data_IF_787770113363
#
_entry.id   IF_787770113363
#
_cell.length_a   1.000
_cell.length_b   1.000
_cell.length_c   1.000
_cell.angle_alpha   90.00
_cell.angle_beta   90.00
_cell.angle_gamma   90.00
#
_symmetry.space_group_name_H-M   'P 1'
#
loop_
_entity.id
_entity.type
_entity.pdbx_description
1 polymer ?
#
# COMPACT_ATOMS: atom_id res chain seq x y z
N UNK A 1 17.21 -8.77 -7.19
CA UNK A 1 17.07 -9.85 -6.11
C UNK A 1 15.89 -9.50 -5.55
N UNK A 2 14.25 -8.94 -5.50
CA UNK A 2 13.11 -8.55 -4.81
C UNK A 2 12.22 -9.30 -4.66
N UNK A 3 11.72 -10.12 -3.93
CA UNK A 3 10.47 -10.58 -4.15
C UNK A 3 9.88 -10.16 -4.04
N UNK A 4 8.26 -9.96 -4.78
CA UNK A 4 7.34 -9.25 -4.33
C UNK A 4 6.51 -9.50 -3.21
N UNK A 5 6.27 -8.00 -2.98
CA UNK A 5 5.87 -8.39 -1.67
C UNK A 5 6.85 -7.56 -0.52
N UNK A 6 8.01 -7.36 -0.89
CA UNK A 6 8.85 -6.55 0.14
C UNK A 6 9.13 -5.19 -0.36
N UNK A 7 9.97 -4.33 0.24
CA UNK A 7 10.31 -2.68 0.16
C UNK A 7 11.78 -2.91 0.24
N UNK A 8 12.39 -1.38 0.29
CA UNK A 8 13.64 -0.65 0.19
C UNK A 8 14.06 0.13 1.40
N UNK A 9 14.86 0.52 1.56
CA UNK A 9 15.24 1.32 2.58
C UNK A 9 16.07 2.21 1.72
N UNK A 10 15.70 3.94 1.33
CA UNK A 10 16.67 4.64 1.05
C UNK A 10 16.91 5.72 2.31
N UNK A 11 18.40 5.82 2.44
CA UNK A 11 19.26 6.22 3.56
C UNK A 11 20.00 7.58 2.46
N UNK A 12 19.99 8.97 3.38
CA UNK A 12 20.56 10.00 3.31
C UNK A 12 20.50 10.90 4.47
N UNK A 13 21.82 11.36 4.38
CA UNK A 13 22.14 12.68 5.74
C UNK A 13 21.64 13.73 5.63
N UNK A 14 20.72 13.87 5.95
CA UNK A 14 19.74 15.74 5.81
C UNK A 14 19.90 16.18 6.60
N UNK A 15 20.60 17.51 7.07
CA UNK A 15 20.79 18.28 7.93
C UNK A 15 21.70 17.59 9.04
N UNK A 16 22.58 16.98 8.40
CA UNK A 16 23.32 16.10 9.51
C UNK A 16 22.64 14.56 10.26
N UNK A 17 21.48 14.46 10.13
CA UNK A 17 21.12 13.47 10.64
C UNK A 17 20.76 12.54 9.54
N UNK A 18 20.99 11.06 10.09
CA UNK A 18 20.80 10.01 8.90
C UNK A 18 19.51 9.74 8.94
N UNK A 19 18.36 9.83 7.69
CA UNK A 19 17.30 9.50 7.83
C UNK A 19 16.88 8.14 6.76
N UNK A 20 16.46 7.82 6.92
CA UNK A 20 16.16 6.45 6.51
C UNK A 20 14.29 6.16 6.65
N UNK A 21 14.15 5.85 5.52
CA UNK A 21 12.94 5.58 4.80
C UNK A 21 12.37 4.50 4.02
N UNK A 22 11.36 3.72 3.99
CA UNK A 22 10.91 2.77 3.69
C UNK A 22 10.38 2.94 1.92
N UNK A 23 10.86 2.65 1.37
CA UNK A 23 9.74 3.03 -0.36
C UNK A 23 9.74 1.39 -0.98
N UNK A 24 8.37 1.50 -2.17
CA UNK A 24 8.31 -0.20 -2.81
C UNK A 24 8.17 0.11 -3.62
N UNK A 25 9.07 -0.26 -4.79
CA UNK A 25 9.32 0.38 -5.74
C UNK A 25 8.31 -0.14 -6.98
N UNK A 26 7.81 0.18 -7.72
CA UNK A 26 6.90 -0.08 -8.77
C UNK A 26 7.54 -0.82 -9.97
N UNK A 27 9.22 -0.84 -10.34
CA UNK A 27 9.48 -1.91 -11.05
C UNK A 27 9.63 -3.19 -10.49
N UNK A 28 9.59 -4.17 -11.38
CA UNK A 28 10.21 -5.79 -10.99
C UNK A 28 11.08 -6.07 -11.10
N UNK A 29 11.50 -7.41 -11.03
CA UNK A 29 12.79 -7.59 -11.33
C UNK A 29 13.21 -8.02 -12.62
N UNK A 30 12.27 -7.97 -13.65
CA UNK A 30 12.08 -7.93 -15.06
C UNK A 30 12.37 -6.49 -15.86
N UNK A 31 12.54 -5.88 -15.25
CA UNK A 31 12.71 -4.20 -15.68
C UNK A 31 14.25 -3.90 -15.03
N UNK A 32 15.23 -4.52 -16.50
CA UNK A 32 16.42 -4.50 -16.38
C UNK A 32 17.12 -3.05 -16.18
N UNK A 33 18.24 -3.03 -15.30
CA UNK A 33 19.23 -1.55 -15.32
C UNK A 33 18.31 -0.46 -14.77
N UNK A 34 17.06 -0.38 -13.97
CA UNK A 34 16.95 0.82 -13.35
C UNK A 34 15.48 0.20 -12.31
N UNK A 35 15.56 1.16 -11.21
CA UNK A 35 14.30 0.77 -10.28
C UNK A 35 13.71 2.07 -10.30
N UNK A 36 12.36 1.59 -10.45
CA UNK A 36 11.51 3.06 -10.22
C UNK A 36 10.61 3.50 -8.88
N UNK A 37 10.72 4.58 -8.62
CA UNK A 37 9.80 4.61 -7.55
C UNK A 37 8.78 5.84 -7.36
N UNK A 38 7.78 5.57 -7.36
CA UNK A 38 6.65 6.46 -7.13
C UNK A 38 6.63 7.18 -5.44
N UNK A 39 6.77 8.29 -5.51
CA UNK A 39 7.19 8.96 -4.14
C UNK A 39 5.86 10.42 -4.33
N UNK A 40 5.23 10.55 -3.06
CA UNK A 40 4.33 11.52 -3.08
C UNK A 40 5.54 12.78 -2.68
N UNK A 41 5.54 13.63 -2.48
CA UNK A 41 6.68 14.37 -2.58
C UNK A 41 5.55 15.93 -1.30
N UNK A 42 6.19 15.68 -0.16
CA UNK A 42 5.79 16.80 1.13
C UNK A 42 6.46 17.93 1.58
N UNK A 43 5.76 18.65 0.55
CA UNK A 43 6.03 20.58 0.96
C UNK A 43 5.93 20.93 2.47
N UNK A 44 6.72 21.72 2.54
CA UNK A 44 7.41 22.59 3.45
C UNK A 44 5.79 23.58 3.57
N UNK A 45 5.25 23.96 4.66
CA UNK A 45 3.78 25.27 4.42
C UNK A 45 3.24 25.10 4.15
N UNK A 46 3.29 24.00 3.27
CA UNK A 46 1.90 23.36 3.22
C UNK A 46 0.17 22.72 3.78
N UNK A 47 0.85 21.96 4.78
CA UNK A 47 0.05 20.90 5.60
C UNK A 47 0.40 21.87 7.15
N UNK A 48 -1.05 22.65 7.49
CA UNK A 48 -0.74 23.20 9.12
C UNK A 48 -0.39 22.52 10.00
N UNK A 49 -0.34 21.26 10.71
CA UNK A 49 0.17 19.76 10.81
C UNK A 49 1.60 19.69 11.16
N UNK A 50 2.09 20.07 9.99
CA UNK A 50 3.32 19.58 9.36
C UNK A 50 4.03 20.81 8.98
N UNK A 51 4.81 21.95 9.19
CA UNK A 51 5.16 22.95 8.65
C UNK A 51 6.45 22.39 7.95
N UNK A 52 7.19 21.28 8.53
CA UNK A 52 8.41 21.38 8.26
C UNK A 52 8.35 19.78 6.61
N UNK A 53 6.94 19.29 6.42
CA UNK A 53 7.14 18.60 5.45
C UNK A 53 7.61 17.34 5.61
N UNK A 54 8.20 16.76 4.25
CA UNK A 54 8.37 15.33 4.48
C UNK A 54 10.17 15.61 4.73
N UNK A 55 11.48 14.88 5.37
CA UNK A 55 12.73 14.76 4.96
C UNK A 55 12.91 14.56 3.93
N UNK A 56 12.79 13.27 4.11
CA UNK A 56 13.24 12.50 2.70
C UNK A 56 12.65 12.50 1.10
N UNK A 57 11.61 12.87 1.44
CA UNK A 57 10.57 13.49 -0.01
C UNK A 57 11.39 15.07 -0.11
N UNK A 58 11.48 15.87 0.08
CA UNK A 58 12.24 17.07 0.19
C UNK A 58 13.31 16.84 -0.42
N UNK A 59 14.12 16.21 0.18
CA UNK A 59 15.50 15.50 0.25
C UNK A 59 15.51 14.82 -1.34
N UNK A 60 14.80 14.27 -2.01
CA UNK A 60 14.45 13.51 -3.24
C UNK A 60 14.70 14.06 -4.12
N UNK A 61 13.41 15.29 -3.67
CA UNK A 61 12.87 16.01 -4.72
C UNK A 61 13.98 17.28 -5.44
N UNK A 62 15.18 17.30 -4.75
CA UNK A 62 15.93 18.00 -4.70
C UNK A 62 17.11 17.32 -5.22
N UNK A 63 17.29 16.53 -5.59
CA UNK A 63 18.10 15.52 -6.52
C UNK A 63 18.19 16.07 -7.36
N UNK A 64 19.89 16.10 -8.30
CA UNK A 64 19.68 16.38 -9.44
C UNK A 64 20.30 14.78 -10.34
N UNK A 65 19.13 15.01 -11.90
CA UNK A 65 20.46 13.74 -12.67
C UNK A 65 21.45 13.16 -12.89
N UNK A 66 22.32 12.35 -12.17
CA UNK A 66 23.84 12.42 -11.49
C UNK A 66 24.00 11.82 -10.01
N UNK A 67 23.14 12.61 -9.15
CA UNK A 67 22.99 12.57 -7.88
C UNK A 67 22.68 10.76 -7.34
N UNK A 68 23.22 10.39 -6.40
CA UNK A 68 23.28 8.89 -5.49
C UNK A 68 22.69 9.24 -4.54
N UNK A 69 21.66 7.92 -3.80
CA UNK A 69 21.63 7.48 -2.27
C UNK A 69 21.45 6.45 -2.19
N UNK A 70 21.91 6.47 -0.95
CA UNK A 70 22.29 5.04 -0.11
C UNK A 70 20.65 4.35 -0.24
N UNK A 71 20.88 2.35 -0.78
CA UNK A 71 20.02 1.69 -1.20
C UNK A 71 20.28 0.90 -0.05
N UNK A 72 19.03 0.35 0.47
CA UNK A 72 18.99 -1.34 1.38
C UNK A 72 18.06 -2.01 1.35
N UNK A 73 18.43 -3.43 0.66
CA UNK A 73 17.23 -4.40 0.87
C UNK A 73 17.31 -5.85 -0.18
N UNK A 74 16.46 -6.16 -0.18
CA UNK A 74 15.12 -6.31 0.08
C UNK A 74 14.94 -6.66 1.36
N UNK A 75 13.64 -6.10 1.76
CA UNK A 75 13.29 -6.15 3.23
C UNK A 75 11.62 -6.21 3.04
N UNK A 76 11.37 -7.39 4.01
CA UNK A 76 9.84 -7.72 4.51
C UNK A 76 9.85 -9.34 4.94
N UNK A 77 8.19 -9.27 4.94
CA UNK A 77 8.30 -10.48 5.53
C UNK A 77 6.89 -11.58 4.89
N UNK A 78 6.23 -10.56 3.49
CA UNK A 78 5.59 -11.28 2.99
C UNK A 78 6.04 -12.05 1.72
N UNK A 79 6.19 -12.79 1.17
CA UNK A 79 6.16 -13.70 0.29
C UNK A 79 5.66 -14.12 -0.78
N UNK A 80 5.06 -13.30 -2.02
CA UNK A 80 4.18 -13.93 -2.75
C UNK A 80 5.21 -15.14 -3.73
N UNK A 81 4.52 -16.44 -3.50
CA UNK A 81 5.14 -17.49 -4.68
C UNK A 81 4.39 -18.00 -6.00
N UNK A 82 3.59 -17.21 -7.08
CA UNK A 82 3.17 -17.42 -8.12
C UNK A 82 1.97 -18.11 -7.93
N UNK A 83 1.42 -18.69 -9.26
CA UNK A 83 0.21 -19.49 -9.46
C UNK A 83 0.04 -20.72 -8.97
N UNK A 84 1.26 -21.50 -9.62
CA UNK A 84 1.14 -22.95 -8.94
C UNK A 84 0.63 -23.52 -7.60
N UNK A 85 0.73 -22.29 -6.42
CA UNK A 85 0.32 -22.89 -5.49
C UNK A 85 -0.89 -22.35 -4.75
N UNK A 86 -0.47 -20.80 -5.31
CA UNK A 86 -1.70 -19.82 -4.76
C UNK A 86 -0.93 -19.58 -3.70
N UNK A 87 -0.07 -19.79 -2.68
CA UNK A 87 0.10 -19.71 -1.48
C UNK A 87 1.17 -18.65 -1.33
N UNK A 88 0.73 -17.64 0.02
CA UNK A 88 1.52 -16.65 0.63
C UNK A 88 2.85 -17.66 1.50
N UNK A 89 3.39 -17.57 1.38
CA UNK A 89 4.46 -17.36 2.65
C UNK A 89 4.75 -16.14 3.17
N UNK A 90 3.70 -15.79 4.32
CA UNK A 90 4.20 -14.76 5.15
C UNK A 90 5.72 -15.63 6.33
N UNK A 91 6.43 -14.72 6.80
CA UNK A 91 7.34 -14.99 7.41
C UNK A 91 6.74 -15.83 8.12
N UNK A 92 6.28 -15.90 9.11
CA UNK A 92 5.10 -16.80 9.49
C UNK A 92 4.62 -18.18 8.58
N UNK A 93 4.87 -19.20 9.10
CA UNK A 93 4.29 -20.42 8.26
C UNK A 93 2.89 -20.54 7.78
N UNK A 94 2.07 -19.74 6.72
CA UNK A 94 0.88 -20.02 6.80
C UNK A 94 0.69 -21.15 5.60
N UNK A 95 0.27 -22.23 6.06
CA UNK A 95 0.37 -23.71 4.96
C UNK A 95 -0.57 -23.23 3.84
N UNK A 96 0.60 -23.17 2.18
CA UNK A 96 -0.32 -24.12 0.90
C UNK A 96 -1.61 -23.68 1.21
N UNK A 97 -2.50 -21.99 1.20
CA UNK A 97 -3.49 -21.92 1.23
C UNK A 97 -3.60 -20.99 -0.47
N UNK A 98 -4.36 -20.90 -1.02
CA UNK A 98 -4.21 -19.45 -2.10
C UNK A 98 -5.30 -18.54 -2.09
N UNK A 99 -4.67 -17.42 -1.05
CA UNK A 99 -5.79 -16.61 -0.13
C UNK A 99 -6.35 -15.88 -1.02
N UNK A 100 -7.50 -15.35 -1.09
CA UNK A 100 -7.85 -14.03 -1.39
C UNK A 100 -7.19 -12.81 -0.97
N UNK A 101 -6.03 -12.79 -1.96
CA UNK A 101 -5.15 -11.46 -1.35
C UNK A 101 -6.35 -9.83 -1.58
N UNK A 102 -6.34 -9.03 -0.52
CA UNK A 102 -6.70 -7.40 -0.83
C UNK A 102 -6.22 -6.62 -0.32
N UNK A 103 -6.04 -5.70 -0.14
CA UNK A 103 -5.81 -4.89 0.08
C UNK A 103 -6.12 -2.94 0.99
N UNK A 104 -5.95 -2.77 1.96
CA UNK A 104 -6.04 -1.11 2.37
C UNK A 104 -4.71 -0.53 2.04
N UNK A 105 -5.36 0.45 1.39
CA UNK A 105 -3.92 1.80 1.00
C UNK A 105 -4.33 2.63 1.93
N UNK A 106 -3.76 2.86 2.71
CA UNK A 106 -4.41 4.67 3.47
C UNK A 106 -2.62 5.43 3.14
N UNK A 107 -3.20 6.28 1.80
CA UNK A 107 -2.04 7.36 1.57
C UNK A 107 -2.17 8.31 2.49
N UNK A 108 -1.79 8.03 4.07
CA UNK A 108 -1.41 9.31 4.54
C UNK A 108 -1.10 10.67 3.75
N UNK A 109 -1.09 11.61 3.89
CA UNK A 109 -0.10 13.06 3.06
C UNK A 109 1.05 12.95 4.35
N UNK A 110 1.35 12.28 5.58
CA UNK A 110 1.67 13.17 6.25
C UNK A 110 3.10 12.13 7.18
N UNK A 111 3.01 11.32 7.67
CA UNK A 111 4.16 9.88 7.68
C UNK A 111 4.48 9.36 6.91
N UNK A 112 5.97 9.56 6.93
CA UNK A 112 6.96 8.69 6.14
C UNK A 112 7.10 6.85 6.73
N UNK A 113 6.55 6.92 8.10
CA UNK A 113 6.67 6.25 8.83
C UNK A 113 6.10 4.25 8.55
N UNK A 114 5.53 4.51 7.65
CA UNK A 114 5.21 2.97 6.67
C UNK A 114 4.57 3.21 4.81
N UNK A 115 5.49 1.72 4.68
CA UNK A 115 5.73 2.23 2.96
C UNK A 115 4.41 2.75 2.26
N UNK A 116 4.29 3.47 1.24
CA UNK A 116 3.86 3.35 0.14
C UNK A 116 3.78 1.88 -0.91
N UNK A 117 3.58 0.66 0.03
CA UNK A 117 3.76 -0.54 0.22
C UNK A 117 3.04 -1.48 -0.67
N UNK A 118 1.67 -0.60 -1.33
CA UNK A 118 1.04 -1.48 -2.38
C UNK A 118 1.14 -0.58 -3.67
N UNK A 119 1.91 0.02 -4.04
CA UNK A 119 2.42 0.33 -5.73
C UNK A 119 2.69 -0.92 -6.27
N UNK A 120 3.08 -2.06 -5.23
CA UNK A 120 3.65 -3.76 -5.97
C UNK A 120 2.55 -4.14 -5.86
N UNK A 121 1.69 -4.15 -4.91
CA UNK A 121 0.21 -5.07 -4.91
C UNK A 121 -0.46 -4.99 -6.24
N UNK A 122 -0.28 -4.02 -7.14
CA UNK A 122 -1.09 -3.71 -8.32
C UNK A 122 -0.21 -4.15 -9.43
N UNK A 123 1.34 -3.74 -9.45
CA UNK A 123 2.09 -4.60 -10.50
C UNK A 123 2.25 -6.16 -10.26
N UNK A 124 1.48 -6.89 -9.39
CA UNK A 124 0.90 -8.18 -9.01
C UNK A 124 0.31 -8.65 -10.42
N UNK A 125 0.92 -9.11 -11.51
CA UNK A 125 0.41 -10.04 -12.74
C UNK A 125 -0.93 -10.62 -12.71
N UNK A 126 -2.04 -9.16 -13.01
CA UNK A 126 -3.44 -9.89 -12.97
C UNK A 126 -3.53 -11.06 -13.58
N UNK A 127 -2.73 -11.04 -14.35
CA UNK A 127 -2.52 -12.53 -15.74
C UNK A 127 -2.20 -13.65 -14.72
N UNK A 128 -2.11 -13.83 -13.44
CA UNK A 128 -1.55 -14.96 -13.20
C UNK A 128 -2.45 -15.58 -11.89
N UNK A 129 -3.17 -14.24 -11.45
CA UNK A 129 -3.99 -13.92 -10.06
C UNK A 129 -5.74 -14.49 -10.23
N UNK A 130 -5.60 -15.36 -9.58
CA UNK A 130 -6.91 -16.46 -9.72
C UNK A 130 -8.14 -15.54 -8.40
N UNK A 131 -7.74 -14.64 -7.64
CA UNK A 131 -8.54 -14.37 -6.42
C UNK A 131 -9.12 -13.00 -7.04
N UNK A 132 -10.08 -12.45 -6.20
CA UNK A 132 -10.68 -10.93 -6.06
C UNK A 132 -9.78 -9.99 -5.00
N UNK A 133 -9.18 -8.83 -5.71
CA UNK A 133 -8.45 -7.87 -4.76
C UNK A 133 -9.57 -7.32 -5.16
N UNK A 134 -9.44 -6.50 -3.83
CA UNK A 134 -10.25 -5.16 -3.42
C UNK A 134 -9.61 -4.22 -2.62
N UNK A 135 -9.39 -2.87 -3.78
CA UNK A 135 -8.42 -1.85 -2.42
C UNK A 135 -9.29 -0.53 -1.65
N UNK A 136 -9.28 -0.18 -0.39
CA UNK A 136 -10.04 0.86 -0.18
C UNK A 136 -8.34 2.12 -0.33
N UNK A 137 -8.88 2.97 -0.80
CA UNK A 137 -7.90 4.47 -0.52
C UNK A 137 -8.43 5.12 0.23
N UNK A 138 -7.50 6.08 1.09
CA UNK A 138 -8.27 6.92 2.11
C UNK A 138 -7.68 8.30 1.88
N UNK A 139 -8.19 9.62 1.34
CA UNK A 139 -7.13 10.38 0.85
C UNK A 139 -8.14 11.50 0.73
N UNK A 140 -7.82 12.70 0.52
CA UNK A 140 -8.64 14.02 -0.26
C UNK A 140 -8.53 13.54 -1.89
N UNK A 141 -9.14 13.55 -2.69
CA UNK A 141 -9.36 13.44 -3.98
C UNK A 141 -7.90 13.65 -5.00
N UNK A 142 -7.48 14.65 -4.58
CA UNK A 142 -6.05 14.99 -5.31
C UNK A 142 -4.55 14.18 -4.85
N UNK A 143 -5.44 13.62 -3.57
CA UNK A 143 -4.33 12.68 -2.43
C UNK A 143 -4.10 11.40 -3.10
N UNK A 144 -4.96 10.75 -3.89
CA UNK A 144 -4.79 9.42 -4.98
C UNK A 144 -4.16 9.22 -5.28
N UNK A 145 -2.79 8.28 -5.19
CA UNK A 145 -1.98 8.19 -6.02
C UNK A 145 -1.92 7.13 -6.90
N UNK A 146 -1.86 6.96 -8.20
CA UNK A 146 -2.29 6.49 -9.54
C UNK A 146 -3.51 6.49 -9.56
N UNK A 147 -4.03 7.12 -9.39
CA UNK A 147 -5.97 6.89 -9.38
C UNK A 147 -6.16 6.08 -10.96
N UNK A 148 -5.83 6.99 -12.04
CA UNK A 148 -6.03 6.91 -13.22
C UNK A 148 -5.27 5.16 -13.71
N UNK A 149 -4.47 4.63 -13.34
CA UNK A 149 -3.91 3.69 -13.54
C UNK A 149 -4.70 2.24 -12.39
N UNK A 150 -5.06 3.01 -11.37
CA UNK A 150 -5.95 2.32 -10.11
C UNK A 150 -7.32 1.83 -11.38
N UNK A 151 -7.65 2.72 -11.97
CA UNK A 151 -9.63 2.78 -12.44
C UNK A 151 -9.72 2.45 -13.59
N UNK A 152 -8.06 2.14 -14.26
CA UNK A 152 -7.84 1.10 -15.64
C UNK A 152 -7.59 -0.16 -15.30
N UNK A 153 -7.11 -0.18 -14.12
CA UNK A 153 -7.08 -1.69 -13.94
C UNK A 153 -8.19 -2.45 -12.98
N UNK A 154 -8.68 -1.66 -12.52
CA UNK A 154 -10.31 -1.96 -12.27
C UNK A 154 -11.74 -2.11 -13.34
N UNK A 155 -11.41 -1.30 -14.48
CA UNK A 155 -11.93 -0.73 -15.70
C UNK A 155 -11.32 -2.65 -16.90
N UNK A 156 -10.29 -3.14 -16.84
CA UNK A 156 -9.92 -4.10 -17.96
C UNK A 156 -10.02 -5.28 -17.02
N UNK A 157 -10.26 -5.12 -15.79
CA UNK A 157 -9.95 -6.29 -14.96
C UNK A 157 -11.10 -6.56 -13.87
N UNK A 158 -12.64 -6.47 -14.36
CA UNK A 158 -13.90 -6.05 -13.32
C UNK A 158 -14.08 -7.41 -12.35
N UNK A 159 -13.41 -8.58 -12.77
CA UNK A 159 -14.13 -10.04 -12.50
C UNK A 159 -12.88 -9.84 -11.08
N UNK A 160 -11.78 -9.76 -11.57
CA UNK A 160 -10.49 -9.99 -10.67
C UNK A 160 -10.03 -8.89 -9.66
N UNK A 161 -10.50 -7.49 -9.93
CA UNK A 161 -9.67 -6.48 -9.03
C UNK A 161 -11.72 -5.18 -8.90
N UNK A 162 -11.67 -5.57 -7.80
CA UNK A 162 -12.54 -4.32 -7.42
C UNK A 162 -11.94 -3.11 -6.48
N UNK A 163 -12.41 -2.05 -6.81
CA UNK A 163 -12.06 -0.56 -6.41
C UNK A 163 -12.53 0.11 -5.71
N UNK A 164 -12.84 0.55 -4.70
CA UNK A 164 -13.71 1.12 -3.50
C UNK A 164 -12.67 2.15 -2.98
N UNK A 165 -13.07 3.54 -3.26
CA UNK A 165 -12.55 4.94 -2.70
C UNK A 165 -13.32 5.69 -0.96
N UNK A 166 -12.69 5.96 -0.21
CA UNK A 166 -13.11 6.55 0.65
C UNK A 166 -12.47 7.91 1.04
N UNK A 167 -12.88 9.11 1.04
CA UNK A 167 -12.28 10.51 1.44
C UNK A 167 -12.93 10.51 2.63
N UNK A 168 -11.67 11.15 3.56
CA UNK A 168 -12.08 12.38 5.01
C UNK A 168 -13.39 13.07 4.62
N UNK A 169 -13.01 14.14 3.52
CA UNK A 169 -13.51 15.00 2.97
C UNK A 169 -13.84 15.04 1.57
N UNK A 170 -14.67 14.35 0.98
CA UNK A 170 -15.33 14.17 -0.37
C UNK A 170 -15.69 15.46 -0.51
N UNK A 171 -15.66 15.43 -2.60
CA UNK A 171 -16.52 16.68 -3.31
C UNK A 171 -18.06 16.16 -3.22
N UNK A 172 -19.13 17.22 -3.79
CA UNK A 172 -20.39 17.20 -3.58
C UNK A 172 -20.88 16.06 -4.65
N UNK A 173 -20.23 15.87 -5.76
CA UNK A 173 -20.61 14.12 -6.71
C UNK A 173 -19.26 12.98 -6.42
N UNK A 174 -19.16 13.13 -5.15
CA UNK A 174 -18.27 12.03 -4.63
C UNK A 174 -19.41 10.79 -4.38
N UNK A 175 -18.61 9.74 -5.55
CA UNK A 175 -19.27 8.18 -5.67
C UNK A 175 -19.14 7.33 -4.95
N UNK A 176 -18.33 7.43 -4.20
CA UNK A 176 -17.83 6.44 -3.17
C UNK A 176 -18.16 6.63 -1.50
N UNK A 177 -17.18 5.77 -0.65
CA UNK A 177 -17.60 6.37 0.67
C UNK A 177 -17.04 7.64 1.21
N UNK A 178 -16.98 8.17 2.27
CA UNK A 178 -17.15 9.43 3.49
C UNK A 178 -16.61 9.09 4.55
N UNK A 179 -15.71 9.47 5.33
CA UNK A 179 -15.29 9.59 5.99
C UNK A 179 -13.97 8.21 6.35
N UNK A 180 -13.45 7.85 8.06
CA UNK A 180 -13.00 6.69 8.27
C UNK A 180 -13.61 5.72 7.78
N UNK A 181 -12.69 4.26 7.62
CA UNK A 181 -13.30 2.86 7.39
C UNK A 181 -14.20 2.63 8.73
N UNK A 182 -14.95 2.23 8.02
CA UNK A 182 -16.34 1.57 9.26
C UNK A 182 -16.28 0.23 8.88
N UNK A 183 -16.83 -0.11 9.79
CA UNK A 183 -17.85 -2.00 9.91
C UNK A 183 -18.51 -1.98 8.44
N UNK A 184 -19.38 -1.06 8.16
CA UNK A 184 -19.93 -1.45 6.89
C UNK A 184 -19.55 -1.39 5.60
N UNK A 185 -18.38 -0.11 5.54
CA UNK A 185 -17.61 -0.39 4.27
C UNK A 185 -16.63 -1.61 4.18
N UNK A 186 -15.88 -1.95 5.45
CA UNK A 186 -15.56 -3.33 5.49
C UNK A 186 -16.36 -4.53 4.41
N UNK A 187 -17.95 -4.88 5.17
CA UNK A 187 -18.42 -5.64 5.24
C UNK A 187 -19.06 -5.93 3.46
N UNK A 188 -19.01 -4.77 3.08
CA UNK A 188 -19.90 -4.57 1.87
C UNK A 188 -18.11 -4.56 0.00
N UNK A 189 -17.42 -3.98 1.15
CA UNK A 189 -16.49 -3.61 0.18
C UNK A 189 -15.05 -4.54 0.28
N UNK A 190 -15.05 -5.92 1.42
CA UNK A 190 -14.18 -6.69 2.05
C UNK A 190 -14.72 -8.04 1.65
N UNK A 191 -13.96 -9.20 1.63
CA UNK A 191 -14.39 -10.64 1.56
C UNK A 191 -14.76 -11.07 3.04
N UNK A 192 -15.73 -11.74 3.21
CA UNK A 192 -16.56 -12.17 4.83
C UNK A 192 -15.03 -13.13 5.24
N UNK A 193 -14.70 -12.79 6.05
CA UNK A 193 -13.77 -14.09 7.12
C UNK A 193 -13.79 -15.39 6.80
N UNK A 194 -12.63 -16.06 6.31
CA UNK A 194 -12.30 -17.66 5.59
C UNK A 194 -11.04 -17.66 5.91
N UNK A 195 -11.11 -19.44 5.35
CA UNK A 195 -9.77 -19.66 5.88
C UNK A 195 -8.41 -19.20 4.35
N UNK A 196 -9.43 -19.08 3.59
CA UNK A 196 -8.43 -18.39 2.11
C UNK A 196 -8.72 -16.68 2.17
N UNK A 197 -8.97 -16.52 3.14
CA UNK A 197 -8.89 -14.85 3.34
C UNK A 197 -7.58 -14.30 3.67
N UNK A 198 -6.83 -13.06 2.90
CA UNK A 198 -5.71 -12.37 3.93
C UNK A 198 -6.17 -10.79 3.28
N UNK A 199 -6.49 -10.18 4.30
CA UNK A 199 -6.76 -9.01 4.15
C UNK A 199 -5.04 -8.08 4.53
N UNK A 200 -4.33 -7.54 3.54
CA UNK A 200 -2.98 -6.43 3.80
C UNK A 200 -3.45 -5.31 4.35
N UNK A 201 -3.49 -5.12 5.47
CA UNK A 201 -3.62 -3.16 5.69
C UNK A 201 -2.03 -2.85 5.44
N UNK A 202 -2.27 -1.39 5.25
CA UNK A 202 -1.13 -0.46 5.32
C UNK A 202 -1.84 0.99 5.64
N UNK A 203 -1.01 1.44 6.84
CA UNK A 203 -1.12 3.05 6.48
C UNK A 203 -0.68 3.34 7.92
N UNK A 204 -0.93 4.68 8.56
CA UNK A 204 -0.76 5.34 9.85
C UNK A 204 -0.56 4.14 10.73
N UNK A 205 -0.08 4.37 12.13
CA UNK A 205 -0.17 3.49 12.84
C UNK A 205 -2.09 3.83 13.70
N UNK A 206 -2.20 5.17 14.02
CA UNK A 206 -3.66 5.38 14.51
C UNK A 206 -4.32 4.99 13.73
N UNK A 207 -4.73 4.81 12.09
CA UNK A 207 -5.57 4.76 11.33
C UNK A 207 -5.86 2.95 11.59
N UNK A 208 -4.48 2.09 11.49
CA UNK A 208 -4.75 0.92 11.62
C UNK A 208 -4.90 0.28 12.85
N UNK A 209 -5.13 1.45 14.00
CA UNK A 209 -4.81 0.68 15.99
C UNK A 209 -6.64 1.26 15.48
N UNK A 210 -6.99 2.38 15.68
CA UNK A 210 -8.34 3.10 15.94
C UNK A 210 -9.66 2.44 14.74
N UNK A 211 -8.94 2.68 13.52
CA UNK A 211 -10.48 1.67 12.25
C UNK A 211 -10.45 0.54 11.67
N UNK A 212 -9.10 -0.10 11.12
CA UNK A 212 -8.67 -0.92 10.31
C UNK A 212 -9.07 -1.96 11.48
N UNK A 213 -8.01 -2.30 12.26
CA UNK A 213 -8.42 -3.68 13.06
C UNK A 213 -9.09 -3.88 13.93
N UNK A 214 -9.82 -3.03 14.72
CA UNK A 214 -11.27 -3.33 15.29
C UNK A 214 -12.43 -3.11 14.59
N UNK A 215 -12.14 -3.03 13.37
CA UNK A 215 -13.79 -3.23 12.86
C UNK A 215 -13.40 -4.53 11.43
N UNK A 216 -12.42 -4.72 11.55
CA UNK A 216 -12.08 -6.21 11.01
C UNK A 216 -12.55 -7.61 11.87
N UNK A 217 -11.59 -7.06 13.41
CA UNK A 217 -11.75 -7.85 14.50
C UNK A 217 -13.74 -7.97 14.79
N UNK A 218 -14.42 -6.71 14.76
CA UNK A 218 -15.95 -7.05 15.21
C UNK A 218 -16.36 -7.92 13.94
N UNK A 219 -16.18 -8.09 12.65
CA UNK A 219 -16.46 -8.73 11.83
C UNK A 219 -16.15 -10.10 11.51
N UNK A 220 -15.23 -10.78 12.60
CA UNK A 220 -14.79 -12.00 13.01
C UNK A 220 -13.43 -12.66 12.53
N UNK A 221 -12.26 -11.47 11.48
CA UNK A 221 -11.36 -11.52 10.74
C UNK A 221 -10.46 -12.16 12.13
N UNK A 222 -9.58 -13.49 11.37
CA UNK A 222 -8.49 -13.54 12.72
C UNK A 222 -7.49 -12.71 12.69
N UNK A 223 -6.28 -13.02 13.12
CA UNK A 223 -5.22 -12.20 13.43
C UNK A 223 -4.27 -13.02 12.24
N UNK A 224 -4.44 -14.00 11.76
CA UNK A 224 -4.12 -15.18 10.75
C UNK A 224 -4.29 -14.42 9.43
N UNK A 225 -5.77 -13.99 9.67
CA UNK A 225 -6.09 -13.29 8.22
C UNK A 225 -5.81 -11.92 7.84
N UNK A 226 -4.80 -11.35 8.59
CA UNK A 226 -4.76 -9.98 8.50
C UNK A 226 -2.94 -9.91 8.72
N UNK A 227 -2.46 -9.87 7.82
CA UNK A 227 -0.96 -9.10 7.62
C UNK A 227 -0.57 -7.00 7.59
N UNK A 228 -0.17 -6.91 8.40
CA UNK A 228 0.10 -5.15 8.61
C UNK A 228 1.32 -5.37 8.22
N UNK A 229 1.71 -3.90 7.03
CA UNK A 229 2.85 -3.35 6.78
C UNK A 229 3.98 -2.75 7.75
#
# INVERSE_FOLDING_TARGET
MGLKGNYVHLLAKIDGVVVVRAYTPVSSDDDLGFVDLIIKIYFKNVHPNHPEGGKMTQYLENMKIGDTILFQGPSGCLFYHGSGTGSFTLGLQLGGISPLLRVFVVPEPQQNLLPQSLQVALKLELDDWRGNVRTHVLSTEEDILMRRELEEVARTHPTRFGLWYTLDRPPADWKYSSGFITKDMIKEHLPPPGKSTLILVCGPPPLIQTAAHPNLKKLGYTKDMIFTY
#
